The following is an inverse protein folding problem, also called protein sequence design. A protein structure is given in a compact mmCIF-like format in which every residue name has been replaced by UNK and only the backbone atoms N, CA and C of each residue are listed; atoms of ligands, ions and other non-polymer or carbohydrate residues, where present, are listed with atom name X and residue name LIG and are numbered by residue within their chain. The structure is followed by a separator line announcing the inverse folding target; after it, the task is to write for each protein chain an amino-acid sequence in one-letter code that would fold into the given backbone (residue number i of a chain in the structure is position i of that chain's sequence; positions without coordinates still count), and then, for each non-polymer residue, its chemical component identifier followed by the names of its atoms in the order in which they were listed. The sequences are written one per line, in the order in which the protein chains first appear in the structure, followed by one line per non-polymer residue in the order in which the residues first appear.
data_IF_162228223325
#
_entry.id   IF_162228223325
#
_cell.length_a   1.000
_cell.length_b   1.000
_cell.length_c   1.000
_cell.angle_alpha   90.00
_cell.angle_beta   90.00
_cell.angle_gamma   90.00
#
_symmetry.space_group_name_H-M   'P 1'
#
loop_
_entity.id
_entity.type
_entity.pdbx_description
1 polymer ?
#
# COMPACT_ATOMS: atom_id res chain seq x y z
N UNK A 1 12.43 36.14 -13.20
CA UNK A 1 13.22 35.91 -12.13
C UNK A 1 13.07 36.65 -10.78
N UNK A 2 12.56 38.17 -11.18
CA UNK A 2 12.46 39.06 -10.19
C UNK A 2 11.41 38.35 -8.77
N UNK A 3 10.25 37.74 -9.61
CA UNK A 3 9.06 37.33 -8.34
C UNK A 3 9.45 36.45 -8.52
N UNK A 4 10.13 35.55 -8.60
CA UNK A 4 11.01 33.94 -7.53
C UNK A 4 11.27 34.78 -6.61
N UNK A 5 12.73 35.43 -6.44
CA UNK A 5 13.26 36.12 -5.27
C UNK A 5 12.54 36.81 -4.24
N UNK A 6 11.78 37.78 -4.82
CA UNK A 6 10.73 38.07 -4.04
C UNK A 6 9.54 37.41 -3.16
N UNK A 7 8.88 36.38 -3.92
CA UNK A 7 8.43 35.09 -2.79
C UNK A 7 9.50 34.46 -1.92
N UNK A 8 10.81 34.28 -2.55
CA UNK A 8 11.42 33.60 -1.70
C UNK A 8 12.12 34.46 -0.04
N UNK A 9 12.27 35.58 -0.71
CA UNK A 9 12.72 36.23 0.48
C UNK A 9 11.61 36.92 1.27
N UNK A 10 10.03 36.91 0.96
CA UNK A 10 8.97 36.81 1.99
C UNK A 10 8.66 35.45 2.62
N UNK A 11 9.42 34.76 1.71
CA UNK A 11 9.51 32.48 2.85
C UNK A 11 10.19 33.19 4.40
N UNK A 12 11.50 33.67 3.46
CA UNK A 12 12.32 33.90 4.51
C UNK A 12 11.82 34.59 5.54
N UNK A 13 11.34 35.78 5.49
CA UNK A 13 10.98 37.00 6.61
C UNK A 13 9.59 36.28 7.24
N UNK A 14 8.95 35.43 6.70
CA UNK A 14 7.59 34.61 7.24
C UNK A 14 8.03 33.29 8.09
N UNK A 15 9.50 33.17 7.83
CA UNK A 15 9.85 31.49 8.74
C UNK A 15 9.82 31.71 10.00
N UNK A 16 10.56 32.78 10.74
CA UNK A 16 9.87 33.13 12.47
C UNK A 16 8.23 32.66 12.58
N UNK A 17 8.00 33.60 11.62
CA UNK A 17 6.10 33.35 12.42
C UNK A 17 5.78 31.89 11.69
N UNK A 18 6.25 31.55 10.53
CA UNK A 18 5.63 30.34 10.49
C UNK A 18 6.18 28.93 11.58
N UNK A 19 7.36 29.31 12.16
CA UNK A 19 7.97 28.09 12.65
C UNK A 19 7.53 27.98 14.47
N UNK A 20 6.83 29.56 14.60
CA UNK A 20 6.13 29.82 15.91
C UNK A 20 4.77 29.22 15.57
N UNK A 21 3.92 29.89 14.66
CA UNK A 21 2.99 28.62 14.83
C UNK A 21 2.96 27.66 14.22
N UNK A 22 4.09 26.99 13.51
CA UNK A 22 3.89 25.51 13.75
C UNK A 22 4.64 24.63 15.17
N UNK A 23 5.48 25.77 16.22
CA UNK A 23 5.83 24.98 17.79
C UNK A 23 4.23 25.35 18.51
N UNK A 24 3.69 26.17 18.16
CA UNK A 24 2.45 26.16 18.87
C UNK A 24 0.99 25.47 18.48
N UNK A 25 0.92 25.19 16.94
CA UNK A 25 -0.29 24.94 16.52
C UNK A 25 -0.66 23.36 16.73
N UNK A 26 1.09 22.55 16.91
CA UNK A 26 0.89 20.72 17.04
C UNK A 26 0.76 20.69 18.26
N UNK A 27 -0.90 19.70 18.68
CA UNK A 27 -1.13 19.35 19.90
C UNK A 27 -0.25 18.10 20.15
N UNK A 28 0.79 18.19 21.38
CA UNK A 28 1.49 17.27 21.67
C UNK A 28 0.19 16.14 22.43
N UNK A 29 0.27 14.56 21.81
CA UNK A 29 -0.31 13.38 22.21
C UNK A 29 -1.18 13.01 20.95
N UNK A 30 -0.97 14.18 19.92
CA UNK A 30 -1.87 13.56 18.82
C UNK A 30 -1.58 12.82 17.42
N UNK A 31 -2.58 12.55 16.72
CA UNK A 31 -2.11 11.63 15.66
C UNK A 31 -1.99 12.60 14.48
N UNK A 32 -0.67 11.91 13.46
CA UNK A 32 -0.90 12.33 12.28
C UNK A 32 -1.71 11.49 11.07
N UNK A 33 -2.33 11.47 10.65
CA UNK A 33 -3.32 10.69 9.81
C UNK A 33 -3.24 10.47 8.26
N UNK A 34 -2.79 9.12 8.15
CA UNK A 34 -2.33 9.00 6.65
C UNK A 34 -3.32 8.11 6.12
N UNK A 35 -4.08 8.87 5.33
CA UNK A 35 -5.54 8.33 4.32
C UNK A 35 -4.56 7.43 3.10
N UNK A 36 -5.34 6.32 3.05
CA UNK A 36 -5.16 5.63 2.41
C UNK A 36 -6.55 5.07 1.33
N UNK A 37 -6.66 5.82 -0.11
CA UNK A 37 -7.72 5.58 -0.74
C UNK A 37 -7.41 5.14 -2.53
N UNK A 38 -7.83 4.04 -2.72
CA UNK A 38 -7.28 3.68 -4.28
C UNK A 38 -6.32 3.10 -4.17
N UNK A 39 -5.09 3.53 -5.18
CA UNK A 39 -4.01 2.90 -5.88
C UNK A 39 -2.67 3.00 -4.76
N UNK A 40 -2.31 2.04 -4.53
CA UNK A 40 -0.57 2.26 -3.82
C UNK A 40 0.01 1.58 -4.84
N UNK A 41 1.67 2.43 -4.60
CA UNK A 41 2.65 2.17 -5.63
C UNK A 41 4.07 2.04 -4.58
N UNK A 42 4.91 1.29 -5.52
CA UNK A 42 6.26 1.23 -4.45
C UNK A 42 6.79 2.51 -4.67
N UNK A 43 7.26 3.16 -5.80
CA UNK A 43 7.82 4.50 -6.30
C UNK A 43 7.01 5.39 -6.34
N UNK A 44 7.19 6.61 -6.56
CA UNK A 44 6.56 7.59 -6.80
C UNK A 44 6.81 7.85 -8.02
N UNK A 45 5.54 7.93 -9.20
CA UNK A 45 5.48 7.98 -10.78
C UNK A 45 6.20 9.14 -10.67
N UNK A 46 7.50 9.85 -11.95
CA UNK A 46 7.98 10.92 -12.20
C UNK A 46 6.91 12.35 -12.17
N UNK A 47 6.92 13.11 -11.15
CA UNK A 47 6.58 14.30 -11.81
C UNK A 47 6.42 14.99 -13.41
N UNK A 48 5.46 14.59 -14.35
CA UNK A 48 5.87 15.31 -15.46
C UNK A 48 5.96 16.97 -15.58
N UNK A 49 6.43 17.81 -15.19
CA UNK A 49 5.91 19.06 -15.10
C UNK A 49 5.20 19.99 -15.98
N UNK A 50 5.26 19.33 -17.56
CA UNK A 50 4.27 19.82 -18.53
C UNK A 50 2.78 19.92 -18.03
N UNK A 51 2.65 19.89 -16.89
CA UNK A 51 1.00 19.82 -16.93
C UNK A 51 -0.11 21.19 -17.46
N UNK A 52 -0.41 21.06 -18.08
CA UNK A 52 -0.67 22.52 -18.54
C UNK A 52 -1.82 22.86 -17.52
N UNK A 53 -1.78 24.03 -16.97
CA UNK A 53 -2.68 24.35 -16.06
C UNK A 53 -3.86 24.53 -15.71
N UNK A 54 -4.97 24.18 -17.14
CA UNK A 54 -6.22 23.92 -16.79
C UNK A 54 -6.51 22.42 -16.63
N UNK A 55 -5.70 21.56 -16.15
CA UNK A 55 -6.03 19.83 -16.23
C UNK A 55 -6.13 19.80 -14.25
N UNK A 56 -7.06 19.25 -14.06
CA UNK A 56 -7.48 18.91 -12.26
C UNK A 56 -6.17 18.17 -12.03
N UNK A 57 -5.19 18.68 -10.86
CA UNK A 57 -4.13 17.86 -10.47
C UNK A 57 -5.23 16.72 -9.56
N UNK A 58 -4.80 15.21 -10.37
CA UNK A 58 -5.31 14.24 -9.91
C UNK A 58 -4.24 13.75 -8.76
N UNK A 59 -5.06 13.40 -7.49
CA UNK A 59 -4.08 13.03 -6.45
C UNK A 59 -3.16 12.05 -6.87
N UNK A 60 -1.71 12.31 -6.48
CA UNK A 60 -0.57 11.50 -6.98
C UNK A 60 -1.10 9.92 -6.36
N UNK A 61 -0.95 8.68 -6.58
CA UNK A 61 -1.50 7.61 -6.18
C UNK A 61 -0.62 8.00 -4.37
N UNK A 62 -0.22 7.18 -3.51
CA UNK A 62 0.28 6.75 -2.30
C UNK A 62 1.97 5.94 -2.52
N UNK A 63 3.02 6.15 -2.23
CA UNK A 63 4.06 5.46 -2.37
C UNK A 63 4.62 4.86 -0.96
N UNK A 64 4.93 3.85 -1.31
CA UNK A 64 5.69 3.34 -0.19
C UNK A 64 6.89 4.44 0.06
N UNK A 65 7.60 4.65 -0.75
CA UNK A 65 8.67 5.64 -0.49
C UNK A 65 8.46 6.73 0.61
N UNK A 66 6.98 7.42 0.42
CA UNK A 66 6.35 8.53 0.57
C UNK A 66 6.29 8.07 1.81
N UNK A 67 5.20 6.77 2.66
CA UNK A 67 5.35 6.11 4.05
C UNK A 67 6.25 6.18 4.69
N UNK A 68 7.51 5.88 4.10
CA UNK A 68 8.69 5.37 4.66
C UNK A 68 9.20 6.80 5.13
N UNK A 69 9.01 7.88 3.86
CA UNK A 69 9.64 9.42 4.59
C UNK A 69 9.16 10.24 5.28
N UNK A 70 7.34 9.55 5.22
CA UNK A 70 7.02 10.39 6.15
C UNK A 70 7.42 9.90 8.15
N UNK A 71 7.86 8.28 7.99
CA UNK A 71 8.15 7.75 9.42
C UNK A 71 9.13 8.35 9.83
N UNK A 72 10.24 8.70 8.68
CA UNK A 72 11.35 9.17 9.51
C UNK A 72 11.45 10.54 9.95
N UNK A 73 10.31 11.36 9.11
CA UNK A 73 9.89 12.67 10.06
C UNK A 73 9.24 12.57 11.16
N UNK A 74 7.90 11.69 11.20
CA UNK A 74 7.49 11.16 12.12
C UNK A 74 8.17 10.97 13.40
N UNK A 75 9.04 9.69 13.62
CA UNK A 75 10.00 9.16 14.54
C UNK A 75 11.14 10.04 14.85
N UNK A 76 11.44 11.57 14.22
CA UNK A 76 12.54 12.59 14.81
C UNK A 76 11.17 13.54 15.43
N UNK A 77 9.84 13.99 15.21
CA UNK A 77 9.48 14.99 16.01
C UNK A 77 8.79 13.83 17.35
N UNK A 78 8.95 14.36 18.35
CA UNK A 78 8.75 13.77 19.69
C UNK A 78 7.04 14.47 19.90
N UNK A 79 6.16 15.27 19.24
CA UNK A 79 5.14 15.63 19.60
C UNK A 79 3.77 14.64 19.18
N UNK A 80 3.86 14.19 17.82
CA UNK A 80 3.00 13.26 17.75
C UNK A 80 3.17 11.87 18.50
N UNK A 81 2.08 11.16 18.72
CA UNK A 81 2.09 9.79 19.38
C UNK A 81 2.25 8.90 18.57
N UNK A 82 1.46 9.08 17.65
CA UNK A 82 1.96 7.78 16.03
C UNK A 82 0.96 8.44 15.11
N UNK A 83 0.68 7.56 14.48
CA UNK A 83 0.17 7.30 12.97
C UNK A 83 -1.45 6.99 13.15
N UNK A 84 -2.77 7.51 13.03
CA UNK A 84 -3.91 6.82 12.37
C UNK A 84 -4.24 6.59 11.07
N UNK A 85 -4.24 5.26 10.55
CA UNK A 85 -4.16 5.03 9.22
C UNK A 85 -5.92 4.87 8.84
N UNK A 86 -5.94 6.08 8.27
CA UNK A 86 -7.04 5.78 7.60
C UNK A 86 -7.53 5.08 6.48
N UNK A 87 -8.50 3.72 6.39
CA UNK A 87 -8.06 2.77 4.89
C UNK A 87 -9.48 2.87 4.23
N UNK A 88 -9.83 3.38 3.14
CA UNK A 88 -11.05 3.44 2.38
C UNK A 88 -11.25 2.19 1.67
N UNK A 89 -10.00 2.26 0.73
CA UNK A 89 -9.78 1.64 -0.05
C UNK A 89 -8.56 1.26 -0.82
N UNK A 90 -7.78 0.05 -0.85
CA UNK A 90 -6.67 -0.14 -0.82
C UNK A 90 -6.36 -1.29 -2.09
N UNK A 91 -5.69 -0.66 -3.01
CA UNK A 91 -5.50 -1.19 -4.30
C UNK A 91 -3.58 -1.68 -4.70
N UNK A 92 -3.07 -2.29 -4.45
CA UNK A 92 -2.27 -2.81 -4.67
C UNK A 92 -1.51 -4.46 -4.78
N UNK A 93 -0.67 -4.57 -5.83
CA UNK A 93 -0.33 -6.11 -5.68
C UNK A 93 0.49 -6.57 -4.14
N UNK A 94 0.25 -7.99 -4.44
CA UNK A 94 1.32 -8.70 -2.77
C UNK A 94 2.41 -7.78 -2.36
N UNK A 95 3.17 -7.53 -3.17
CA UNK A 95 4.49 -7.14 -3.07
C UNK A 95 4.51 -5.72 -2.04
N UNK A 96 4.17 -4.99 -2.96
CA UNK A 96 3.68 -3.84 -2.88
C UNK A 96 2.79 -3.41 -1.37
N UNK A 97 1.89 -4.38 -0.77
CA UNK A 97 1.28 -4.24 0.39
C UNK A 97 2.20 -4.90 1.46
N UNK A 98 3.03 -6.02 1.16
CA UNK A 98 4.06 -6.68 1.64
C UNK A 98 5.04 -4.89 2.28
N UNK A 99 5.59 -4.51 1.55
CA UNK A 99 6.34 -3.27 1.42
C UNK A 99 5.78 -2.35 2.30
N UNK A 100 4.56 -2.37 1.87
CA UNK A 100 4.49 -0.97 2.63
C UNK A 100 3.58 -1.30 4.13
N UNK A 101 3.24 -2.56 4.33
CA UNK A 101 3.04 -3.19 5.79
C UNK A 101 4.34 -2.66 6.83
N UNK A 102 5.48 -3.48 5.98
CA UNK A 102 6.72 -3.40 6.43
C UNK A 102 7.23 -1.51 7.03
N UNK A 103 7.43 -1.07 5.99
CA UNK A 103 7.07 0.55 6.24
C UNK A 103 6.12 1.20 7.68
N UNK A 104 4.76 0.81 7.95
CA UNK A 104 4.02 0.38 9.12
C UNK A 104 4.83 0.31 10.15
N UNK A 105 5.58 -0.91 9.97
CA UNK A 105 6.13 -1.66 10.93
C UNK A 105 7.64 -0.84 11.70
N UNK A 106 8.12 -0.54 10.46
CA UNK A 106 9.08 0.41 11.52
C UNK A 106 9.21 1.71 11.74
N UNK A 107 7.80 2.19 11.65
CA UNK A 107 7.44 3.43 12.21
C UNK A 107 6.57 2.97 13.30
N UNK A 108 6.44 1.83 13.67
CA UNK A 108 5.97 1.14 15.13
C UNK A 108 7.01 0.72 16.21
N UNK A 109 8.03 -0.10 15.25
CA UNK A 109 9.20 -0.31 15.97
C UNK A 109 10.05 1.42 16.48
N UNK A 110 10.06 2.06 15.63
CA UNK A 110 10.66 3.58 16.26
C UNK A 110 9.66 3.99 16.95
N UNK A 111 8.38 3.38 17.98
CA UNK A 111 8.40 4.52 18.95
C UNK A 111 6.91 4.83 18.82
N UNK A 112 6.31 5.14 17.65
CA UNK A 112 5.21 5.65 17.37
C UNK A 112 3.95 4.46 17.53
N UNK A 113 2.81 4.41 18.25
CA UNK A 113 1.74 4.20 18.12
C UNK A 113 0.88 4.30 16.77
N UNK A 114 0.59 2.97 16.14
CA UNK A 114 0.00 3.21 14.97
C UNK A 114 -1.56 2.43 15.16
N UNK A 115 -2.64 3.45 14.89
CA UNK A 115 -4.24 2.84 14.71
C UNK A 115 -4.43 2.81 13.32
N UNK A 116 -5.81 1.70 13.26
CA UNK A 116 -5.85 1.30 12.12
C UNK A 116 -7.64 1.92 12.00
N UNK A 117 -8.03 2.66 11.24
CA UNK A 117 -9.20 3.15 11.26
C UNK A 117 -10.01 2.83 9.65
N UNK A 118 -11.21 1.73 9.63
CA UNK A 118 -11.57 1.06 8.90
C UNK A 118 -13.16 1.32 8.32
N UNK A 119 -13.41 2.38 7.81
CA UNK A 119 -14.62 3.33 8.20
C UNK A 119 -15.73 2.35 7.00
N UNK A 120 -14.99 1.90 5.58
CA UNK A 120 -15.82 0.92 4.99
C UNK A 120 -15.90 -0.54 4.95
N UNK A 121 -15.35 -0.80 5.91
CA UNK A 121 -14.96 -2.71 5.99
C UNK A 121 -13.47 -2.75 5.42
N UNK A 122 -13.03 -4.20 5.64
CA UNK A 122 -11.97 -4.82 5.47
C UNK A 122 -12.19 -5.70 4.47
N UNK A 123 -10.89 -5.57 3.43
CA UNK A 123 -10.88 -6.93 3.05
C UNK A 123 -9.46 -7.65 3.19
N UNK A 124 -8.77 -8.52 2.20
CA UNK A 124 -7.88 -9.16 2.61
C UNK A 124 -6.53 -8.14 2.71
N UNK A 125 -6.55 -6.79 2.10
CA UNK A 125 -5.30 -6.12 1.34
C UNK A 125 -5.33 -5.36 2.60
N UNK A 126 -6.65 -4.62 3.05
CA UNK A 126 -6.54 -3.85 3.98
C UNK A 126 -6.73 -4.12 5.55
N UNK A 127 -6.76 -5.68 5.72
CA UNK A 127 -6.62 -6.44 7.03
C UNK A 127 -5.11 -6.62 7.66
N UNK A 128 -4.20 -6.88 5.88
CA UNK A 128 -2.73 -6.94 5.86
C UNK A 128 -2.54 -5.91 6.24
N UNK A 129 -2.40 -4.95 6.00
CA UNK A 129 -2.11 -3.82 6.53
C UNK A 129 -2.22 -3.20 7.65
N UNK A 130 -3.81 -3.45 7.85
CA UNK A 130 -4.03 -3.03 9.73
C UNK A 130 -3.72 -3.81 10.63
N UNK A 131 -2.49 -4.86 10.28
CA UNK A 131 -2.22 -6.13 11.01
C UNK A 131 -0.87 -5.64 11.86
N UNK A 132 -0.27 -4.10 11.08
CA UNK A 132 0.93 -3.40 11.51
C UNK A 132 0.54 -2.38 12.60
N UNK A 133 -0.98 -2.31 13.18
CA UNK A 133 -1.88 -1.55 13.58
C UNK A 133 -1.47 -1.93 15.29
N UNK A 134 -1.46 -1.32 16.30
CA UNK A 134 -2.23 -1.54 17.41
C UNK A 134 -3.28 -2.35 18.07
N UNK A 135 -4.06 -1.01 17.20
CA UNK A 135 -5.37 -1.34 17.77
C UNK A 135 -5.81 -0.77 16.05
N UNK A 136 -7.22 -1.54 15.85
CA UNK A 136 -8.11 -1.80 14.06
C UNK A 136 -9.88 -1.42 15.19
N UNK A 137 -9.81 0.16 14.66
CA UNK A 137 -11.45 0.45 14.60
C UNK A 137 -12.12 0.33 13.06
N UNK A 138 -13.48 -0.68 13.24
CA UNK A 138 -14.10 -0.86 12.11
C UNK A 138 -15.30 0.08 12.26
N UNK A 139 -15.38 1.03 11.50
CA UNK A 139 -17.09 1.12 11.27
C UNK A 139 -18.22 -0.05 11.61
N UNK A 140 -19.69 0.48 12.29
CA UNK A 140 -20.41 0.43 12.46
C UNK A 140 -21.01 -0.46 11.27
N UNK A 141 -21.59 -1.16 11.16
CA UNK A 141 -22.45 -1.97 10.25
C UNK A 141 -21.86 -2.40 9.18
N UNK A 142 -20.23 -2.42 9.28
CA UNK A 142 -19.09 -2.60 8.04
C UNK A 142 -18.86 -4.10 7.76
N UNK A 143 -18.66 -4.60 6.64
CA UNK A 143 -18.64 -5.92 6.15
C UNK A 143 -16.54 -5.87 6.68
N UNK A 144 -16.69 -7.02 6.97
CA UNK A 144 -15.47 -7.51 7.41
C UNK A 144 -15.14 -8.82 6.64
N UNK A 145 -14.56 -9.06 5.07
CA UNK A 145 -14.18 -10.26 4.88
C UNK A 145 -12.83 -10.68 4.25
N UNK A 146 -12.30 -11.73 5.38
CA UNK A 146 -11.16 -12.06 5.50
C UNK A 146 -10.99 -13.64 5.01
N UNK A 147 -11.43 -13.59 3.65
CA UNK A 147 -11.65 -14.43 2.36
C UNK A 147 -10.02 -15.42 2.22
N UNK A 148 -8.66 -14.69 2.50
CA UNK A 148 -7.96 -15.28 2.08
C UNK A 148 -7.13 -15.32 0.49
N UNK A 149 -6.64 -16.14 0.12
CA UNK A 149 -6.32 -16.53 -1.22
C UNK A 149 -6.80 -17.76 -1.75
N UNK A 150 -7.22 -17.86 -2.75
CA UNK A 150 -7.33 -19.25 -3.07
C UNK A 150 -6.94 -19.24 -4.69
N UNK A 151 -6.08 -20.51 -5.15
CA UNK A 151 -5.67 -20.88 -6.37
C UNK A 151 -6.08 -22.06 -7.13
N UNK A 152 -7.03 -21.92 -8.09
CA UNK A 152 -7.54 -22.99 -8.56
C UNK A 152 -7.17 -23.18 -9.68
N UNK A 153 -6.95 -24.18 -10.06
CA UNK A 153 -6.22 -25.04 -11.22
C UNK A 153 -7.29 -25.84 -12.15
N UNK A 154 -7.33 -25.76 -13.16
CA UNK A 154 -8.24 -26.49 -14.18
C UNK A 154 -7.90 -27.73 -15.04
N UNK A 155 -8.10 -28.84 -14.74
CA UNK A 155 -6.99 -29.92 -15.15
C UNK A 155 -7.59 -30.60 -16.42
N UNK A 156 -7.34 -30.85 -17.50
CA UNK A 156 -8.03 -30.58 -18.88
C UNK A 156 -7.61 -32.56 -19.37
N UNK A 157 -6.91 -33.48 -18.74
CA UNK A 157 -6.32 -34.28 -19.52
C UNK A 157 -7.23 -35.60 -19.65
N UNK A 158 -8.54 -35.74 -18.78
CA UNK A 158 -8.96 -36.92 -19.22
C UNK A 158 -10.31 -36.36 -20.21
N UNK A 159 -10.47 -34.58 -20.27
CA UNK A 159 -11.28 -34.47 -21.21
C UNK A 159 -10.48 -34.16 -22.70
N UNK A 160 -9.22 -34.39 -22.60
CA UNK A 160 -8.48 -34.33 -23.96
C UNK A 160 -8.39 -36.03 -24.58
N UNK A 161 -8.21 -36.86 -23.44
CA UNK A 161 -7.91 -38.31 -23.47
C UNK A 161 -9.35 -38.96 -23.84
N UNK A 162 -10.49 -38.32 -23.52
CA UNK A 162 -12.08 -38.69 -23.96
C UNK A 162 -12.22 -38.22 -25.59
N UNK A 163 -11.40 -36.59 -26.14
CA UNK A 163 -11.35 -36.60 -27.64
C UNK A 163 -10.45 -36.95 -28.39
N UNK A 164 -9.37 -38.36 -27.58
CA UNK A 164 -8.36 -39.11 -28.79
C UNK A 164 -7.10 -37.64 -28.60
N UNK A 165 -7.31 -36.78 -27.84
CA UNK A 165 -6.03 -35.83 -27.63
C UNK A 165 -5.05 -36.51 -26.83
N UNK A 166 -3.68 -36.25 -27.42
CA UNK A 166 -3.03 -37.01 -26.61
C UNK A 166 -1.95 -36.11 -26.19
N UNK A 167 -1.69 -34.86 -25.12
CA UNK A 167 -0.69 -33.77 -25.39
C UNK A 167 0.33 -34.08 -24.83
N UNK A 168 1.69 -33.84 -25.67
CA UNK A 168 2.89 -33.95 -25.05
C UNK A 168 3.52 -32.47 -24.50
N UNK A 169 4.19 -32.38 -23.63
CA UNK A 169 4.92 -31.36 -22.82
C UNK A 169 6.20 -31.53 -22.56
N UNK A 170 7.04 -30.62 -23.27
CA UNK A 170 8.50 -30.89 -22.79
C UNK A 170 8.83 -29.60 -22.16
N UNK A 171 9.01 -29.73 -20.38
CA UNK A 171 9.54 -28.81 -19.80
C UNK A 171 11.55 -29.50 -19.08
N UNK A 172 11.47 -27.95 -18.83
CA UNK A 172 12.87 -28.17 -18.69
C UNK A 172 13.01 -27.55 -17.19
N UNK A 173 13.17 -28.24 -16.08
CA UNK A 173 13.00 -27.46 -14.23
C UNK A 173 11.37 -27.92 -13.76
N UNK A 174 11.45 -28.10 -12.37
CA UNK A 174 10.46 -28.63 -11.65
C UNK A 174 9.68 -27.73 -11.54
N UNK A 175 9.72 -26.41 -11.78
CA UNK A 175 8.96 -25.43 -11.25
C UNK A 175 8.51 -25.06 -12.59
N UNK A 176 8.28 -25.60 -13.80
CA UNK A 176 7.71 -25.22 -15.06
C UNK A 176 6.49 -25.47 -15.42
N UNK A 177 5.41 -25.50 -14.58
CA UNK A 177 3.57 -26.00 -14.33
C UNK A 177 3.03 -25.78 -15.37
N UNK A 178 3.45 -24.65 -16.25
CA UNK A 178 1.65 -24.13 -17.37
C UNK A 178 1.18 -25.49 -18.22
N UNK A 179 2.43 -26.56 -18.63
CA UNK A 179 2.05 -27.70 -19.54
C UNK A 179 0.96 -29.12 -18.59
N UNK A 180 1.41 -28.82 -17.12
CA UNK A 180 0.90 -29.76 -16.20
C UNK A 180 -0.81 -29.90 -16.55
N UNK A 181 -1.52 -28.61 -16.75
CA UNK A 181 -3.21 -28.81 -16.75
C UNK A 181 -3.45 -29.62 -17.83
N UNK A 182 -2.26 -29.86 -19.08
CA UNK A 182 -2.93 -30.73 -19.79
C UNK A 182 -3.18 -32.27 -19.81
N UNK A 183 -1.60 -32.59 -19.21
CA UNK A 183 -1.03 -33.95 -18.40
C UNK A 183 -1.19 -34.31 -17.46
N UNK A 184 -1.67 -33.63 -16.33
CA UNK A 184 -1.73 -34.18 -15.43
C UNK A 184 -3.48 -33.66 -15.03
N UNK A 185 -3.68 -34.55 -13.74
CA UNK A 185 -5.41 -34.48 -13.28
C UNK A 185 -5.14 -34.05 -11.99
N UNK A 186 -4.05 -33.60 -11.29
CA UNK A 186 -3.66 -32.68 -10.33
C UNK A 186 -2.78 -31.88 -9.89
N UNK A 187 -2.92 -30.75 -9.20
CA UNK A 187 -1.26 -30.11 -8.92
C UNK A 187 -0.31 -30.98 -8.56
N UNK A 188 1.14 -30.64 -8.87
CA UNK A 188 2.16 -31.52 -8.58
C UNK A 188 2.75 -30.92 -7.57
N UNK A 189 3.15 -31.31 -6.67
CA UNK A 189 4.35 -30.61 -5.16
C UNK A 189 5.08 -29.83 -5.44
N UNK A 190 5.68 -29.16 -6.71
CA UNK A 190 5.96 -27.77 -7.18
C UNK A 190 5.57 -27.03 -7.03
N UNK A 191 3.54 -27.28 -7.90
CA UNK A 191 3.09 -26.42 -7.90
C UNK A 191 2.25 -26.18 -6.99
N UNK A 192 2.52 -26.27 -5.73
CA UNK A 192 1.60 -26.35 -4.15
C UNK A 192 2.18 -25.56 -3.42
N UNK A 193 4.29 -25.71 -3.88
CA UNK A 193 4.52 -24.76 -3.17
C UNK A 193 4.59 -23.11 -3.84
#
# INVERSE_FOLDING_TARGET
MIAALLVNLLRLLLLPVSALRWAFAAPRGGYVVLEIDGRVVDLQPPRVRLALWWRPRKRAPLSVERVRELGKHLMKDPRPAGLLLRMRSVHAGPAVLASLRDALLEIRAGGKDIVAYLPMGADNATLLLASAARAVVVGPETLVSPLGFAVEGRYVRRALEQAGVEPEVFAKGMYKNAGEVLVRDTMSAAQRE
#
